data_IF_657300914159
#
_entry.id   IF_657300914159
#
_cell.length_a   1.000
_cell.length_b   1.000
_cell.length_c   1.000
_cell.angle_alpha   90.00
_cell.angle_beta   90.00
_cell.angle_gamma   90.00
#
_symmetry.space_group_name_H-M   'P 1'
#
loop_
_entity.id
_entity.type
_entity.pdbx_description
1 polymer ?
#
# COMPACT_ATOMS: atom_id res chain seq x y z
N UNK A 1 -0.07 -15.68 11.52
CA UNK A 1 0.95 -15.67 12.08
C UNK A 1 1.69 -16.85 11.67
N UNK A 2 0.61 -18.46 12.04
CA UNK A 2 1.71 -20.01 11.45
C UNK A 2 1.76 -19.89 10.32
N UNK A 3 0.65 -19.73 9.71
CA UNK A 3 0.76 -20.06 7.89
C UNK A 3 1.65 -18.88 7.37
N UNK A 4 1.75 -17.92 8.20
CA UNK A 4 3.03 -17.11 6.75
C UNK A 4 4.42 -17.29 7.52
N UNK A 5 4.22 -18.23 8.74
CA UNK A 5 5.97 -18.90 9.02
C UNK A 5 6.12 -19.95 8.11
N UNK A 6 5.40 -20.88 7.89
CA UNK A 6 4.93 -21.82 6.96
C UNK A 6 5.79 -21.48 5.62
N UNK A 7 4.77 -20.82 4.92
CA UNK A 7 4.91 -20.12 3.81
C UNK A 7 6.48 -19.33 3.57
N UNK A 8 7.19 -18.70 4.72
CA UNK A 8 8.24 -18.35 4.30
C UNK A 8 9.15 -19.29 4.63
N UNK A 9 8.94 -20.33 5.55
CA UNK A 9 9.94 -21.56 5.40
C UNK A 9 9.77 -22.10 4.11
N UNK A 10 9.01 -22.09 3.41
CA UNK A 10 8.66 -22.83 2.11
C UNK A 10 9.17 -21.91 0.67
N UNK A 11 9.17 -20.84 1.08
CA UNK A 11 9.83 -19.94 0.42
C UNK A 11 11.40 -19.22 0.48
N UNK A 12 12.44 -19.81 0.85
CA UNK A 12 13.75 -19.30 1.43
C UNK A 12 13.94 -18.20 0.49
N UNK A 13 13.68 -18.00 -0.55
CA UNK A 13 13.83 -16.44 -1.28
C UNK A 13 13.10 -15.28 -1.52
N UNK A 14 12.25 -15.56 -0.50
CA UNK A 14 11.30 -14.69 -0.15
C UNK A 14 11.02 -14.12 1.25
N UNK A 15 11.79 -12.32 0.97
CA UNK A 15 12.33 -11.40 2.05
C UNK A 15 10.96 -11.48 2.48
N UNK A 16 9.76 -11.35 2.18
CA UNK A 16 8.53 -10.81 2.58
C UNK A 16 7.00 -11.49 2.27
N UNK A 17 6.31 -12.22 3.51
CA UNK A 17 4.87 -12.91 2.58
C UNK A 17 3.85 -11.12 3.54
N UNK A 18 3.05 -11.35 2.53
CA UNK A 18 1.72 -10.15 2.96
C UNK A 18 0.39 -10.85 2.25
N UNK A 19 -0.53 -10.44 2.73
CA UNK A 19 -1.84 -10.73 2.30
C UNK A 19 -2.98 -9.65 2.25
N UNK A 20 -4.20 -9.35 1.84
CA UNK A 20 -5.09 -8.36 1.98
C UNK A 20 -5.26 -7.92 3.35
N UNK A 21 -6.27 -7.02 3.13
CA UNK A 21 -6.88 -6.19 4.39
C UNK A 21 -8.44 -6.96 4.32
N UNK A 22 -8.95 -7.28 5.69
CA UNK A 22 -10.14 -6.74 5.79
C UNK A 22 -10.70 -5.98 6.18
N UNK A 23 -11.39 -4.91 5.08
CA UNK A 23 -11.98 -3.85 5.71
C UNK A 23 -12.79 -4.32 6.95
N UNK A 24 -12.82 -4.24 8.26
CA UNK A 24 -13.99 -4.38 9.28
C UNK A 24 -14.49 -3.04 10.11
N UNK A 25 -15.96 -3.44 9.13
CA UNK A 25 -16.75 -2.21 9.75
C UNK A 25 -18.08 -2.93 10.78
N UNK A 26 -17.91 -3.95 10.81
CA UNK A 26 -18.58 -4.45 11.63
C UNK A 26 -18.31 -4.39 12.89
N UNK A 27 -17.19 -4.17 13.63
CA UNK A 27 -16.47 -3.61 14.29
C UNK A 27 -17.43 -2.81 15.58
N UNK A 28 -18.47 -1.92 14.68
CA UNK A 28 -19.25 -0.98 15.31
C UNK A 28 -20.29 -1.48 16.02
N UNK A 29 -20.80 -2.85 15.72
CA UNK A 29 -22.06 -3.42 16.46
C UNK A 29 -23.10 -2.72 15.59
N UNK A 30 -23.20 -1.83 14.65
CA UNK A 30 -24.36 -1.69 14.08
C UNK A 30 -24.66 -2.96 13.20
N UNK A 31 -25.95 -2.86 12.99
CA UNK A 31 -25.83 -3.85 11.99
C UNK A 31 -25.81 -3.63 10.35
N UNK A 32 -26.20 -2.56 9.98
CA UNK A 32 -25.70 -1.81 8.83
C UNK A 32 -24.50 -1.95 8.04
N UNK A 33 -23.40 -2.31 9.38
CA UNK A 33 -21.79 -2.24 8.97
C UNK A 33 -21.35 -4.05 8.75
N UNK A 34 -22.06 -4.29 9.41
CA UNK A 34 -22.17 -5.80 8.81
C UNK A 34 -21.68 -6.34 6.60
N UNK A 35 -22.60 -5.53 6.19
CA UNK A 35 -22.98 -5.62 4.72
C UNK A 35 -21.47 -4.94 3.95
N UNK A 36 -20.82 -4.16 4.96
CA UNK A 36 -19.90 -3.12 4.34
C UNK A 36 -18.79 -3.91 4.56
N UNK A 37 -18.35 -4.70 5.42
CA UNK A 37 -16.96 -6.14 5.56
C UNK A 37 -16.77 -6.83 4.49
N UNK A 38 -15.86 -6.52 3.67
CA UNK A 38 -15.18 -6.91 2.97
C UNK A 38 -13.34 -6.98 2.75
N UNK A 39 -12.87 -8.19 2.40
CA UNK A 39 -11.45 -8.52 1.92
C UNK A 39 -11.06 -7.71 0.53
N UNK A 40 -9.89 -7.12 0.40
CA UNK A 40 -9.82 -6.10 -0.74
C UNK A 40 -8.91 -7.20 -1.62
N UNK A 41 -9.24 -6.98 -2.70
CA UNK A 41 -8.83 -8.32 -3.96
C UNK A 41 -7.28 -7.79 -4.11
N UNK A 42 -6.11 -8.84 -3.94
CA UNK A 42 -4.79 -8.40 -4.23
C UNK A 42 -4.74 -8.57 -6.17
N UNK A 43 -4.07 -7.46 -6.23
CA UNK A 43 -4.01 -6.98 -7.74
C UNK A 43 -2.43 -7.36 -8.39
N UNK A 44 -1.86 -8.05 -7.64
CA UNK A 44 -0.60 -8.65 -7.86
C UNK A 44 -0.84 -10.21 -8.67
N UNK A 45 -0.37 -11.19 -9.28
CA UNK A 45 0.27 -12.98 -8.87
C UNK A 45 -0.01 -12.95 -7.37
N UNK A 46 -0.67 -14.14 -7.06
CA UNK A 46 0.00 -14.55 -6.08
C UNK A 46 0.37 -16.11 -5.89
N UNK A 47 0.87 -16.34 -5.06
CA UNK A 47 1.55 -17.82 -4.78
C UNK A 47 2.44 -18.05 -5.29
N UNK A 48 2.51 -16.90 -5.64
CA UNK A 48 4.36 -16.89 -6.82
C UNK A 48 4.98 -16.24 -5.82
N UNK A 49 6.42 -15.79 -6.53
CA UNK A 49 7.53 -15.00 -6.03
C UNK A 49 8.11 -13.94 -7.14
N UNK A 50 7.32 -12.66 -6.73
CA UNK A 50 7.76 -11.21 -7.50
C UNK A 50 9.07 -10.55 -7.01
N UNK A 51 9.88 -10.96 -7.91
CA UNK A 51 10.90 -9.91 -7.84
C UNK A 51 11.38 -8.35 -8.07
N UNK A 52 12.05 -7.99 -7.42
CA UNK A 52 12.40 -6.51 -7.41
C UNK A 52 12.59 -5.75 -9.13
N UNK A 53 12.46 -4.60 -9.71
CA UNK A 53 11.61 -3.38 -8.80
C UNK A 53 10.45 -3.86 -9.01
N UNK A 54 9.30 -4.84 -9.29
CA UNK A 54 7.97 -4.61 -9.82
C UNK A 54 6.96 -4.00 -9.03
N UNK A 55 7.09 -4.46 -7.41
CA UNK A 55 5.59 -4.43 -6.97
C UNK A 55 6.58 -2.71 -6.28
N UNK A 56 7.52 -2.50 -6.11
CA UNK A 56 8.16 -0.74 -6.02
C UNK A 56 7.40 -0.15 -6.78
N UNK A 57 7.48 -0.65 -8.25
CA UNK A 57 6.31 0.23 -9.09
C UNK A 57 4.90 0.36 -9.18
N UNK A 58 4.62 -0.61 -8.72
CA UNK A 58 3.31 -0.67 -8.31
C UNK A 58 2.44 0.21 -7.07
N UNK A 59 3.68 0.19 -6.16
CA UNK A 59 3.16 1.00 -4.74
C UNK A 59 3.29 2.24 -5.18
N UNK A 60 4.71 2.39 -6.00
CA UNK A 60 4.92 3.94 -6.38
C UNK A 60 3.60 4.46 -6.97
N UNK A 61 2.76 3.85 -7.93
CA UNK A 61 1.97 4.14 -8.73
C UNK A 61 0.21 4.08 -8.20
N UNK A 62 0.44 3.46 -6.54
CA UNK A 62 -0.77 3.57 -5.33
C UNK A 62 -1.43 2.71 -6.38
N UNK A 63 -1.35 1.72 -7.15
CA UNK A 63 -2.09 0.38 -7.47
C UNK A 63 -2.13 -0.68 -6.75
N UNK A 64 -1.28 -0.78 -6.07
CA UNK A 64 -1.26 -2.02 -4.49
C UNK A 64 -1.12 -1.47 -3.11
N UNK A 65 -1.45 -1.97 -2.44
CA UNK A 65 -0.86 -1.34 -0.32
C UNK A 65 -0.74 -3.02 -0.19
N UNK A 66 0.66 -2.91 0.61
CA UNK A 66 1.40 -4.00 1.12
C UNK A 66 0.88 -4.11 2.93
N UNK A 67 0.72 -5.14 3.30
CA UNK A 67 -0.25 -4.81 4.52
C UNK A 67 -0.49 -6.27 5.37
N UNK A 68 -0.44 -6.51 6.54
CA UNK A 68 -0.94 -7.58 7.03
C UNK A 68 0.61 -8.72 6.91
N UNK A 69 1.92 -8.21 6.84
CA UNK A 69 3.16 -8.31 6.40
C UNK A 69 3.79 -9.68 7.14
N UNK A 70 4.33 -9.79 7.12
CA UNK A 70 5.60 -11.03 8.18
C UNK A 70 7.05 -10.79 6.84
N UNK A 71 7.55 -10.72 7.83
CA UNK A 71 9.00 -10.64 7.39
C UNK A 71 10.35 -11.11 7.93
N UNK A 72 11.06 -11.74 7.07
CA UNK A 72 12.69 -12.01 7.62
C UNK A 72 13.19 -11.10 7.95
N UNK A 73 14.25 -11.36 9.53
CA UNK A 73 14.89 -10.09 9.95
C UNK A 73 15.90 -9.86 9.23
N UNK A 74 16.75 -10.44 8.31
CA UNK A 74 17.48 -10.04 7.97
C UNK A 74 17.34 -8.86 6.81
N UNK A 75 16.04 -8.82 5.95
CA UNK A 75 15.82 -7.79 5.06
C UNK A 75 15.39 -6.16 6.12
N UNK A 76 14.76 -6.61 6.81
CA UNK A 76 14.92 -5.52 7.98
C UNK A 76 15.95 -5.14 8.28
N UNK A 77 17.25 -5.69 8.77
CA UNK A 77 18.09 -5.10 8.75
C UNK A 77 19.21 -4.05 7.81
N UNK A 78 19.16 -4.90 6.69
CA UNK A 78 19.75 -4.93 5.05
C UNK A 78 19.05 -3.60 4.80
N UNK A 79 17.86 -3.22 4.63
CA UNK A 79 17.32 -1.85 4.68
C UNK A 79 17.38 -0.73 5.71
N UNK A 80 18.15 -1.09 6.79
CA UNK A 80 17.99 -0.29 7.69
C UNK A 80 16.78 0.01 8.34
N UNK A 81 15.52 -0.44 7.84
CA UNK A 81 14.43 -0.44 8.80
C UNK A 81 13.40 0.71 8.29
N UNK A 82 12.72 1.17 9.29
CA UNK A 82 11.33 2.71 9.14
C UNK A 82 12.78 3.48 9.22
N UNK A 83 11.77 4.92 8.82
CA UNK A 83 12.74 6.02 8.32
C UNK A 83 11.67 6.98 9.77
N UNK A 84 12.67 7.90 10.57
CA UNK A 84 12.26 8.10 11.89
C UNK A 84 11.31 10.20 11.62
N UNK A 85 11.76 10.21 9.95
CA UNK A 85 11.70 11.44 9.42
C UNK A 85 10.05 11.44 9.29
N UNK A 86 9.72 9.78 8.96
CA UNK A 86 8.12 9.42 8.51
C UNK A 86 7.06 9.72 10.28
N UNK A 87 6.23 10.60 10.39
CA UNK A 87 5.42 10.30 11.61
C UNK A 87 4.15 10.48 10.70
N UNK A 88 3.05 9.12 10.88
CA UNK A 88 1.82 9.17 10.03
C UNK A 88 1.72 8.85 9.22
N UNK A 89 1.63 9.48 7.96
CA UNK A 89 1.81 8.83 6.64
C UNK A 89 2.86 8.65 6.10
N UNK A 90 2.58 7.77 5.00
CA UNK A 90 3.91 6.77 4.48
C UNK A 90 4.56 6.53 5.03
N UNK A 91 4.99 6.39 6.25
CA UNK A 91 5.75 5.07 7.34
C UNK A 91 5.97 4.08 6.95
N UNK A 92 4.90 2.94 6.85
CA UNK A 92 5.27 2.14 5.61
C UNK A 92 5.33 1.77 4.56
N UNK A 93 5.20 3.04 3.89
CA UNK A 93 4.96 2.61 2.22
C UNK A 93 7.02 3.15 2.40
N UNK A 94 7.50 3.86 3.33
CA UNK A 94 9.29 4.01 2.77
C UNK A 94 9.75 2.85 2.90
N UNK A 95 8.93 2.13 3.96
CA UNK A 95 9.58 0.85 4.59
C UNK A 95 9.39 -0.44 3.65
N UNK A 96 8.51 -0.15 2.99
CA UNK A 96 7.99 -1.48 1.92
C UNK A 96 8.51 -1.07 0.26
N UNK A 97 9.04 -0.02 0.29
CA UNK A 97 9.49 0.25 -0.65
C UNK A 97 10.91 0.53 -0.64
N UNK A 98 11.76 -0.19 0.37
CA UNK A 98 13.32 -0.43 0.65
C UNK A 98 13.12 -1.79 0.36
N UNK A 99 12.47 -2.27 0.75
CA UNK A 99 12.08 -4.07 0.53
C UNK A 99 11.61 -4.21 -0.77
N UNK A 100 10.84 -3.53 -1.62
CA UNK A 100 10.97 -4.14 -2.83
C UNK A 100 11.60 -3.62 -3.65
N UNK A 101 12.01 -2.62 -3.71
CA UNK A 101 13.65 -2.86 -4.67
C UNK A 101 14.43 -3.78 -4.30
N UNK A 102 14.80 -4.36 -2.96
CA UNK A 102 16.17 -4.87 -2.64
C UNK A 102 15.97 -6.37 -2.81
N UNK A 103 14.54 -6.53 -2.18
CA UNK A 103 14.38 -8.08 -1.83
C UNK A 103 13.32 -9.01 -2.62
N UNK A 104 12.87 -10.18 -3.02
CA UNK A 104 11.88 -10.38 -3.64
C UNK A 104 10.79 -11.11 -2.59
N UNK A 105 9.30 -10.67 -2.90
CA UNK A 105 8.39 -10.67 -1.95
C UNK A 105 6.85 -11.98 -2.59
N UNK A 106 6.46 -12.21 -1.77
CA UNK A 106 5.56 -13.55 -1.95
C UNK A 106 4.01 -12.79 -1.21
N UNK A 107 3.31 -12.33 -2.34
CA UNK A 107 1.69 -11.94 -2.05
C UNK A 107 1.04 -13.27 -1.91
N UNK A 108 -0.12 -13.17 -1.10
CA UNK A 108 -1.24 -14.36 -1.36
C UNK A 108 -2.48 -13.47 -0.82
N UNK A 109 -3.32 -14.85 -1.28
CA UNK A 109 -5.00 -14.32 -0.86
C UNK A 109 -5.05 -14.42 0.20
N UNK A 110 -4.67 -15.08 0.97
CA UNK A 110 -5.23 -15.14 2.36
C UNK A 110 -4.87 -13.96 3.70
N UNK A 111 -6.01 -13.62 4.07
CA UNK A 111 -6.27 -12.36 5.01
C UNK A 111 -6.33 -12.60 6.39
N UNK A 112 -5.47 -12.43 7.07
CA UNK A 112 -4.79 -12.48 8.56
C UNK A 112 -4.97 -11.57 9.27
N UNK A 113 -5.78 -10.29 8.82
CA UNK A 113 -6.02 -8.90 9.80
C UNK A 113 -6.98 -8.19 9.35
N UNK A 114 -7.63 -7.74 10.70
CA UNK A 114 -8.87 -6.63 10.25
C UNK A 114 -8.56 -6.05 10.56
N UNK A 115 -8.58 -4.50 9.55
CA UNK A 115 -8.55 -2.83 9.90
C UNK A 115 -9.98 -1.97 10.11
N UNK A 116 -10.08 -1.49 11.34
CA UNK A 116 -10.85 -0.56 11.72
C UNK A 116 -10.76 1.10 11.52
N UNK A 117 -11.21 1.27 10.36
CA UNK A 117 -11.72 2.65 10.33
C UNK A 117 -11.92 3.39 11.63
N UNK A 118 -11.57 4.20 12.08
CA UNK A 118 -12.08 5.25 13.12
C UNK A 118 -11.96 6.63 12.09
N UNK A 119 -12.52 7.86 12.82
CA UNK A 119 -12.76 8.84 11.98
C UNK A 119 -11.31 9.94 12.31
N UNK A 120 -10.60 9.45 13.36
CA UNK A 120 -9.17 9.93 13.71
C UNK A 120 -7.98 9.18 13.05
N UNK A 121 -8.42 8.41 12.29
CA UNK A 121 -7.13 7.75 11.90
C UNK A 121 -6.07 8.27 10.64
N UNK A 122 -4.97 8.24 10.54
CA UNK A 122 -3.76 9.55 9.99
C UNK A 122 -4.20 9.55 8.40
N UNK A 123 -4.53 8.87 7.85
CA UNK A 123 -5.78 9.03 6.76
C UNK A 123 -6.60 9.85 6.83
N UNK A 124 -7.53 9.45 7.36
CA UNK A 124 -9.05 10.32 7.62
C UNK A 124 -8.84 11.84 8.00
N UNK A 125 -7.88 12.02 8.66
CA UNK A 125 -7.37 12.92 9.37
C UNK A 125 -6.84 14.38 7.80
N UNK A 126 -5.76 13.41 7.67
CA UNK A 126 -4.52 14.29 6.27
C UNK A 126 -5.97 14.42 5.12
N UNK A 127 -6.92 13.45 5.08
CA UNK A 127 -8.17 13.84 3.80
C UNK A 127 -8.53 15.11 4.51
N UNK A 128 -9.28 14.97 5.40
CA UNK A 128 -9.70 16.12 6.17
C UNK A 128 -9.76 17.58 5.62
N UNK A 129 -8.34 17.62 6.49
CA UNK A 129 -7.24 18.51 6.40
C UNK A 129 -6.26 18.90 5.21
N UNK A 130 -6.23 18.35 3.81
CA UNK A 130 -5.69 18.50 2.98
C UNK A 130 -4.20 18.20 2.96
N UNK A 131 -3.86 18.07 3.77
CA UNK A 131 -2.78 17.40 4.07
C UNK A 131 -2.18 15.78 3.64
N UNK A 132 -2.99 15.00 3.12
CA UNK A 132 -2.62 14.15 1.90
C UNK A 132 -1.42 14.11 1.25
N UNK A 133 -1.80 15.43 0.46
CA UNK A 133 -0.95 15.95 -0.41
C UNK A 133 0.56 16.25 -0.29
N UNK A 134 1.03 17.18 0.61
CA UNK A 134 1.79 17.63 1.24
C UNK A 134 3.06 16.20 1.95
N UNK A 135 1.85 15.48 2.96
CA UNK A 135 2.66 14.14 2.85
C UNK A 135 3.51 13.05 1.95
N UNK A 136 2.65 13.28 0.85
CA UNK A 136 2.84 12.63 -0.53
C UNK A 136 3.95 13.04 -1.36
N UNK A 137 4.28 14.21 -1.58
CA UNK A 137 5.28 15.30 -1.96
C UNK A 137 6.86 14.68 -0.83
N UNK A 138 6.48 14.75 0.59
CA UNK A 138 7.59 14.60 1.09
C UNK A 138 7.95 13.40 1.23
N UNK A 139 7.00 12.23 0.52
CA UNK A 139 7.54 10.73 0.41
C UNK A 139 8.07 10.53 -1.00
N UNK A 140 7.21 11.14 -2.08
CA UNK A 140 7.97 11.12 -2.89
C UNK A 140 9.47 11.83 -3.05
N UNK A 141 9.93 13.03 -3.33
CA UNK A 141 11.41 13.60 -2.44
C UNK A 141 12.32 12.51 -1.98
N UNK A 142 11.73 12.49 -0.56
CA UNK A 142 12.82 10.95 0.07
C UNK A 142 12.63 9.76 -1.18
N UNK A 143 11.93 9.21 -1.90
CA UNK A 143 12.13 8.22 -3.08
C UNK A 143 13.09 8.74 -4.00
N UNK A 144 13.03 9.73 -4.43
CA UNK A 144 14.03 10.26 -5.25
C UNK A 144 15.57 9.99 -4.82
N UNK A 145 15.47 10.58 -3.66
CA UNK A 145 17.08 10.36 -2.68
C UNK A 145 17.02 9.44 -2.47
N UNK A 146 16.69 8.62 -2.17
CA UNK A 146 17.09 6.99 -1.89
C UNK A 146 17.15 6.29 -3.38
N UNK A 147 16.41 6.83 -4.14
CA UNK A 147 17.34 6.03 -5.44
C UNK A 147 18.83 6.56 -6.18
N UNK A 148 18.57 7.85 -5.67
CA UNK A 148 20.02 8.70 -5.78
C UNK A 148 21.26 7.59 -5.30
N UNK A 149 20.91 7.76 -3.83
CA UNK A 149 22.32 7.35 -2.59
C UNK A 149 22.28 5.53 -3.04
N UNK A 150 21.19 5.10 -3.29
CA UNK A 150 21.46 3.51 -3.78
C UNK A 150 21.72 3.29 -5.31
N UNK A 151 22.13 4.28 -6.15
CA UNK A 151 22.35 3.90 -7.53
C UNK A 151 21.80 3.29 -8.22
N UNK A 152 20.51 3.25 -8.11
CA UNK A 152 19.71 2.65 -8.93
C UNK A 152 19.42 2.90 -10.18
N UNK A 153 19.62 2.35 -11.33
CA UNK A 153 19.31 2.36 -12.45
C UNK A 153 18.48 2.19 -13.42
N UNK A 154 17.28 1.49 -13.04
CA UNK A 154 16.28 0.84 -13.37
C UNK A 154 15.62 2.13 -14.29
N UNK A 155 15.63 2.15 -15.51
CA UNK A 155 14.63 3.12 -16.18
C UNK A 155 13.31 3.31 -16.22
N UNK A 156 12.44 2.01 -16.11
CA UNK A 156 11.16 1.70 -15.75
C UNK A 156 10.72 1.88 -14.40
N UNK A 157 11.90 2.31 -13.28
CA UNK A 157 11.78 2.99 -11.87
C UNK A 157 11.41 4.70 -12.30
N UNK A 158 12.97 4.87 -12.61
CA UNK A 158 12.63 6.49 -12.72
C UNK A 158 11.98 7.21 -13.97
N UNK A 159 11.56 6.29 -14.69
CA UNK A 159 9.81 7.17 -15.48
C UNK A 159 8.64 6.92 -14.65
N UNK A 160 8.86 6.16 -13.53
CA UNK A 160 7.37 5.95 -12.67
C UNK A 160 7.16 7.12 -11.80
N UNK A 161 8.63 6.97 -11.23
CA UNK A 161 9.27 8.47 -10.03
C UNK A 161 8.77 9.57 -10.61
N UNK A 162 9.49 10.20 -11.82
CA UNK A 162 9.31 11.47 -12.52
C UNK A 162 7.94 11.62 -12.71
N UNK A 163 7.23 10.16 -13.38
CA UNK A 163 5.63 10.63 -13.79
C UNK A 163 4.87 10.72 -12.24
N UNK A 164 5.02 9.98 -10.98
CA UNK A 164 4.18 10.61 -10.01
C UNK A 164 4.66 11.92 -9.13
N UNK A 165 5.91 12.19 -9.22
CA UNK A 165 6.24 12.92 -8.88
C UNK A 165 6.19 14.89 -9.27
N UNK A 166 6.04 14.51 -10.66
CA UNK A 166 5.49 15.59 -11.38
C UNK A 166 3.94 15.89 -11.49
N UNK A 167 2.61 14.69 -10.96
CA UNK A 167 1.34 14.68 -10.70
C UNK A 167 1.26 15.24 -9.53
N UNK A 168 2.74 15.20 -8.40
CA UNK A 168 2.24 15.94 -6.91
C UNK A 168 3.14 17.19 -6.79
N UNK A 169 3.66 17.43 -8.56
CA UNK A 169 4.22 18.79 -7.79
C UNK A 169 3.28 19.91 -8.24
N UNK A 170 1.89 19.48 -8.63
CA UNK A 170 0.61 20.30 -8.79
C UNK A 170 -0.40 19.63 -7.84
N UNK A 171 -0.91 20.76 -7.15
CA UNK A 171 -2.11 20.83 -6.19
C UNK A 171 -3.03 20.56 -6.72
N UNK A 172 -3.53 20.94 -8.04
CA UNK A 172 -5.22 20.97 -8.64
C UNK A 172 -4.67 19.77 -9.38
N UNK A 173 -3.59 19.42 -9.94
CA UNK A 173 -3.59 18.24 -10.80
C UNK A 173 -3.60 17.33 -9.49
N UNK A 174 -3.01 16.79 -8.79
CA UNK A 174 -2.88 15.66 -7.84
C UNK A 174 -4.46 15.66 -7.43
N UNK A 175 -4.61 16.87 -6.54
CA UNK A 175 -6.55 16.64 -6.23
C UNK A 175 -7.34 16.24 -7.43
N UNK A 176 -7.25 16.39 -8.37
CA UNK A 176 -8.25 15.52 -9.24
C UNK A 176 -7.92 14.52 -9.93
N UNK A 177 -6.43 14.09 -9.67
CA UNK A 177 -5.83 12.77 -10.25
C UNK A 177 -6.11 11.67 -8.81
N UNK A 178 -6.19 12.30 -8.19
CA UNK A 178 -6.51 11.19 -6.28
C UNK A 178 -8.02 11.00 -6.46
N UNK A 179 -8.62 12.15 -6.65
CA UNK A 179 -10.38 11.77 -6.74
C UNK A 179 -10.52 11.08 -8.09
N UNK A 180 -9.88 10.92 -9.02
CA UNK A 180 -10.47 10.16 -9.85
C UNK A 180 -10.14 8.87 -9.79
N UNK A 181 -9.05 8.32 -9.13
CA UNK A 181 -8.70 7.25 -8.62
C UNK A 181 -9.02 6.40 -7.41
N UNK A 182 -9.72 7.30 -6.37
CA UNK A 182 -10.69 7.09 -5.58
C UNK A 182 -12.00 6.60 -5.97
N UNK A 183 -12.61 8.02 -6.66
CA UNK A 183 -13.74 7.73 -7.22
C UNK A 183 -13.96 6.70 -7.59
N UNK A 184 -13.46 6.23 -8.43
CA UNK A 184 -13.88 4.76 -9.56
C UNK A 184 -13.58 3.73 -8.23
N UNK A 185 -13.19 3.94 -7.27
CA UNK A 185 -12.95 2.64 -6.37
C UNK A 185 -13.75 2.46 -5.33
N UNK A 186 -14.51 3.67 -4.68
CA UNK A 186 -15.63 4.19 -4.05
C UNK A 186 -17.18 3.98 -4.59
N UNK A 187 -17.40 4.93 -5.75
CA UNK A 187 -18.45 4.79 -6.68
C UNK A 187 -19.19 3.36 -7.13
N UNK A 188 -18.37 2.56 -7.50
CA UNK A 188 -18.27 1.44 -8.31
C UNK A 188 -19.06 0.37 -6.82
N UNK A 189 -18.72 0.31 -6.05
CA UNK A 189 -18.75 -0.08 -4.87
C UNK A 189 -20.40 0.71 -4.18
N UNK A 190 -20.41 1.72 -3.96
CA UNK A 190 -21.58 2.36 -3.42
C UNK A 190 -23.42 2.22 -4.27
N UNK A 191 -22.76 1.98 -5.29
CA UNK A 191 -23.77 1.62 -6.45
C UNK A 191 -23.95 0.20 -7.12
N UNK A 192 -23.15 -0.69 -6.91
CA UNK A 192 -23.66 -2.11 -6.47
C UNK A 192 -24.67 -2.39 -5.25
N UNK A 193 -24.18 -2.29 -4.42
CA UNK A 193 -24.91 -2.20 -3.16
C UNK A 193 -26.07 -1.53 -2.93
N UNK A 194 -26.21 -0.13 -4.25
CA UNK A 194 -27.51 0.49 -4.36
C UNK A 194 -28.97 -0.36 -5.18
N UNK A 195 -27.74 -0.69 -6.05
CA UNK A 195 -28.77 -1.81 -7.39
C UNK A 195 -29.55 -3.19 -6.85
N UNK A 196 -28.48 -3.62 -5.91
CA UNK A 196 -28.51 -5.20 -5.15
C UNK A 196 -29.88 -5.20 -4.12
N UNK A 197 -30.03 -3.65 -3.82
CA UNK A 197 -31.59 -3.51 -2.97
C UNK A 197 -32.62 -3.10 -3.37
N UNK A 198 -32.69 -3.07 -4.71
CA UNK A 198 -33.82 -2.47 -5.73
C UNK A 198 -34.43 -4.23 -6.34
N UNK A 199 -33.95 -4.95 -6.12
CA UNK A 199 -34.42 -6.40 -6.73
C UNK A 199 -34.66 -6.94 -6.27
#
# INVERSE_FOLDING_TARGET
LAEQVVLLNAHPDAAMVYGPIQWWYSWTGNPEDQERDHVEKVRVPTDTLINPPRLFRLLLKRRISISGMLLRRQIVEDVGGFEENFRGLYEDQVFCSKICLHAPVFPVTNCWYKYRQHPNNCCSIAEKTGKEYVARLFYLNWVGQYLSEHKIKDIKVWCVFIKELLLAMNPTVYSLSSKSRRYFGWKLKQRLFSILKTV
#
